data_IF_193171995131
#
_entry.id   IF_193171995131
#
_cell.length_a   1.000
_cell.length_b   1.000
_cell.length_c   1.000
_cell.angle_alpha   90.00
_cell.angle_beta   90.00
_cell.angle_gamma   90.00
#
_symmetry.space_group_name_H-M   'P 1'
#
loop_
_entity.id
_entity.type
_entity.pdbx_description
1 polymer ?
#
# COMPACT_ATOMS: atom_id res chain seq x y z
N UNK A 1 17.36 16.64 -15.45
CA UNK A 1 17.82 15.49 -14.47
C UNK A 1 16.49 15.75 -13.40
N UNK A 2 15.93 17.00 -12.72
CA UNK A 2 15.16 17.06 -11.67
C UNK A 2 13.54 16.45 -12.56
N UNK A 3 13.20 16.87 -13.77
CA UNK A 3 11.84 16.40 -14.71
C UNK A 3 12.06 14.51 -14.33
N UNK A 4 13.08 13.94 -14.80
CA UNK A 4 13.39 12.49 -14.70
C UNK A 4 13.06 12.21 -13.04
N UNK A 5 13.85 12.36 -11.70
CA UNK A 5 14.07 12.25 -10.61
C UNK A 5 12.55 12.30 -10.13
N UNK A 6 11.87 13.86 -10.60
CA UNK A 6 10.53 13.41 -10.02
C UNK A 6 9.20 13.35 -10.51
N UNK A 7 9.41 13.10 -12.14
CA UNK A 7 7.98 12.77 -12.88
C UNK A 7 8.35 11.30 -13.53
N UNK A 8 9.27 10.67 -13.79
CA UNK A 8 9.70 9.40 -14.53
C UNK A 8 10.00 8.13 -13.70
N UNK A 9 10.60 8.65 -12.28
CA UNK A 9 11.33 7.89 -11.27
C UNK A 9 9.89 6.97 -10.92
N UNK A 10 9.04 7.92 -10.28
CA UNK A 10 7.98 7.91 -9.23
C UNK A 10 6.99 6.95 -10.09
N UNK A 11 6.52 7.05 -11.12
CA UNK A 11 6.31 6.27 -12.44
C UNK A 11 6.35 5.30 -12.47
N UNK A 12 7.45 5.01 -12.94
CA UNK A 12 8.32 3.57 -13.09
C UNK A 12 8.02 2.90 -12.22
N UNK A 13 8.82 3.64 -10.60
CA UNK A 13 8.46 2.53 -9.12
C UNK A 13 6.91 2.30 -9.42
N UNK A 14 6.14 2.90 -9.63
CA UNK A 14 4.64 2.70 -9.24
C UNK A 14 4.15 1.56 -9.72
N UNK A 15 4.41 1.81 -11.01
CA UNK A 15 4.34 0.65 -12.11
C UNK A 15 5.15 -0.70 -11.52
N UNK A 16 6.10 -0.44 -11.35
CA UNK A 16 7.30 -2.22 -10.53
C UNK A 16 6.26 -2.62 -9.32
N UNK A 17 5.36 -1.74 -8.60
CA UNK A 17 5.06 -2.42 -7.68
C UNK A 17 3.70 -2.63 -8.31
N UNK A 18 2.65 -2.49 -9.51
CA UNK A 18 1.78 -2.89 -9.85
C UNK A 18 2.22 -4.26 -10.43
N UNK A 19 3.42 -4.66 -11.28
CA UNK A 19 3.31 -5.48 -11.47
C UNK A 19 3.89 -6.65 -10.24
N UNK A 20 4.42 -6.24 -9.18
CA UNK A 20 4.67 -7.23 -8.05
C UNK A 20 3.11 -7.60 -7.48
N UNK A 21 2.42 -6.74 -7.26
CA UNK A 21 0.93 -7.07 -7.32
C UNK A 21 0.44 -8.24 -7.95
N UNK A 22 0.84 -7.75 -9.00
CA UNK A 22 0.35 -8.82 -10.51
C UNK A 22 0.86 -10.43 -9.69
N UNK A 23 2.07 -10.23 -10.31
CA UNK A 23 2.56 -11.39 -9.63
C UNK A 23 2.41 -12.46 -8.52
N UNK A 24 2.06 -11.93 -7.46
CA UNK A 24 1.45 -11.55 -6.18
C UNK A 24 0.15 -12.71 -6.55
N UNK A 25 -1.02 -11.49 -7.01
CA UNK A 25 -2.23 -13.01 -7.75
C UNK A 25 -2.05 -13.59 -8.26
N UNK A 26 -0.88 -14.10 -9.33
CA UNK A 26 -0.67 -15.05 -9.92
C UNK A 26 0.21 -16.18 -9.67
N UNK A 27 0.60 -15.93 -8.39
CA UNK A 27 1.83 -17.22 -7.89
C UNK A 27 0.60 -17.84 -6.49
N UNK A 28 -0.44 -17.27 -6.48
CA UNK A 28 -1.04 -17.36 -5.35
C UNK A 28 -0.57 -18.56 -4.67
N UNK A 29 -1.22 -19.70 -5.67
CA UNK A 29 -1.89 -20.87 -4.89
C UNK A 29 -0.58 -21.48 -4.15
N UNK A 30 0.99 -21.63 -4.59
CA UNK A 30 2.11 -22.13 -3.71
C UNK A 30 2.82 -21.34 -2.85
N UNK A 31 2.09 -20.27 -2.90
CA UNK A 31 2.72 -18.74 -1.23
C UNK A 31 1.55 -19.54 -0.30
N UNK A 32 0.61 -19.04 -1.12
CA UNK A 32 -0.27 -19.39 0.07
C UNK A 32 -0.14 -20.63 0.94
N UNK A 33 0.69 -21.63 0.61
CA UNK A 33 0.93 -22.62 1.32
C UNK A 33 1.55 -22.66 2.56
N UNK A 34 2.90 -21.60 2.06
CA UNK A 34 4.37 -21.28 3.03
C UNK A 34 3.90 -20.11 3.50
N UNK A 35 2.77 -18.81 3.09
CA UNK A 35 2.85 -17.62 4.07
C UNK A 35 1.58 -17.45 4.80
N UNK A 36 0.30 -18.53 4.07
CA UNK A 36 -0.71 -17.97 4.56
C UNK A 36 -1.87 -17.21 3.44
N UNK A 37 -2.55 -17.07 3.70
CA UNK A 37 -3.37 -16.31 2.51
C UNK A 37 -4.29 -15.16 2.92
N UNK A 38 -3.67 -14.84 4.57
CA UNK A 38 -3.90 -13.64 4.64
C UNK A 38 -2.82 -12.81 4.35
N UNK A 39 -1.39 -13.24 4.38
CA UNK A 39 -0.20 -12.55 4.33
C UNK A 39 -0.34 -12.47 2.76
N UNK A 40 -0.71 -13.07 2.02
CA UNK A 40 -0.85 -12.82 0.49
C UNK A 40 -1.57 -12.03 0.39
N UNK A 41 -2.94 -11.45 0.76
CA UNK A 41 -3.95 -10.59 0.65
C UNK A 41 -3.02 -9.43 0.84
N UNK A 42 -2.50 -9.14 1.84
CA UNK A 42 -2.15 -8.23 2.55
C UNK A 42 -1.09 -7.42 1.79
N UNK A 43 -0.17 -8.10 1.48
CA UNK A 43 0.89 -8.09 0.31
C UNK A 43 0.98 -7.57 -0.65
N UNK A 44 -0.36 -8.03 -0.85
CA UNK A 44 -1.11 -7.44 -2.47
C UNK A 44 -1.59 -6.00 -2.12
N UNK A 45 -2.39 -5.79 -1.61
CA UNK A 45 -2.87 -4.75 -1.12
C UNK A 45 -2.09 -3.54 -0.55
N UNK A 46 -0.76 -4.06 0.02
CA UNK A 46 -0.06 -3.05 0.10
C UNK A 46 0.86 -2.44 -0.99
N UNK A 47 1.43 -3.18 -2.00
CA UNK A 47 1.87 -3.05 -2.86
C UNK A 47 0.59 -2.23 -4.21
N UNK A 48 -0.47 -2.48 -4.25
CA UNK A 48 -1.48 -1.92 -4.94
C UNK A 48 -1.35 -0.73 -4.14
N UNK A 49 -1.42 -0.24 -2.70
CA UNK A 49 -1.65 0.97 -2.03
C UNK A 49 -0.15 2.00 -2.60
N UNK A 50 1.31 1.16 -3.00
CA UNK A 50 2.43 1.82 -2.75
C UNK A 50 2.15 2.54 -4.31
N UNK A 51 1.59 1.30 -5.40
CA UNK A 51 2.11 1.39 -6.31
C UNK A 51 1.37 3.01 -6.86
N UNK A 52 -0.13 2.86 -6.57
CA UNK A 52 -1.16 4.46 -6.42
C UNK A 52 -0.42 5.54 -5.91
N UNK A 53 0.36 5.40 -4.34
CA UNK A 53 1.20 6.08 -4.23
C UNK A 53 2.16 6.92 -4.46
N UNK A 54 2.44 6.13 -5.64
CA UNK A 54 4.44 6.18 -6.19
C UNK A 54 3.68 7.25 -7.65
N UNK A 55 2.35 6.56 -8.07
CA UNK A 55 1.67 7.29 -9.18
C UNK A 55 1.02 8.47 -9.21
N UNK A 56 0.72 8.97 -8.07
CA UNK A 56 0.18 10.51 -7.67
C UNK A 56 1.40 11.44 -7.37
N UNK A 57 2.13 10.72 -7.69
CA UNK A 57 3.50 12.00 -7.14
C UNK A 57 4.09 12.60 -8.19
N UNK A 58 4.18 12.17 -9.47
CA UNK A 58 4.06 12.77 -10.97
C UNK A 58 2.47 13.82 -10.86
N UNK A 59 1.34 13.25 -10.09
CA UNK A 59 0.48 14.45 -10.39
C UNK A 59 0.55 15.72 -9.52
N UNK A 60 1.19 15.05 -8.29
CA UNK A 60 1.44 16.27 -7.19
C UNK A 60 2.27 17.19 -8.07
N UNK A 61 2.95 17.06 -8.32
CA UNK A 61 4.07 18.01 -9.38
C UNK A 61 3.66 18.75 -10.54
N UNK A 62 2.79 18.03 -11.49
CA UNK A 62 1.82 18.72 -12.31
C UNK A 62 1.08 19.61 -11.63
N UNK A 63 0.34 19.22 -10.62
CA UNK A 63 -1.43 19.90 -10.61
C UNK A 63 -0.81 21.39 -9.67
N UNK A 64 -0.58 22.24 -11.10
CA UNK A 64 -0.53 23.73 -10.46
C UNK A 64 -0.39 24.47 -9.18
N UNK A 65 -0.81 25.73 -9.23
CA UNK A 65 -0.43 26.24 -7.79
C UNK A 65 -1.39 26.03 -6.58
N UNK A 66 -0.65 25.87 -5.32
CA UNK A 66 -1.42 25.68 -4.15
C UNK A 66 -3.11 26.65 -4.53
N UNK A 67 -3.84 25.33 -3.90
CA UNK A 67 -3.80 24.17 -2.93
C UNK A 67 -4.08 22.64 -3.45
N UNK A 68 -3.92 22.85 -4.98
CA UNK A 68 -4.42 20.96 -5.36
C UNK A 68 -2.88 20.67 -5.35
N UNK A 69 -1.91 20.80 -5.12
CA UNK A 69 -0.86 20.07 -4.90
C UNK A 69 -0.66 19.45 -3.25
N UNK A 70 -1.33 20.57 -2.61
CA UNK A 70 -1.66 19.49 -1.11
C UNK A 70 -2.54 18.62 -0.89
N UNK A 71 -3.83 18.91 -1.59
CA UNK A 71 -4.68 17.85 -1.93
C UNK A 71 -4.41 16.72 -2.27
N UNK A 72 -3.50 16.14 -2.96
CA UNK A 72 -3.11 15.45 -3.78
C UNK A 72 -2.03 14.72 -2.59
N UNK A 73 -1.23 15.83 -1.50
CA UNK A 73 -0.59 15.08 -0.53
C UNK A 73 -1.29 14.33 0.04
N UNK A 74 -2.24 15.21 0.79
CA UNK A 74 -3.24 14.60 2.11
C UNK A 74 -3.95 12.99 1.51
N UNK A 75 -4.09 13.31 0.06
CA UNK A 75 -4.62 11.84 -0.29
C UNK A 75 -4.10 10.72 -0.21
N UNK A 76 -2.41 11.16 -0.52
CA UNK A 76 -0.73 10.21 -0.98
C UNK A 76 -0.83 10.07 0.59
N UNK A 77 -1.08 10.75 1.84
CA UNK A 77 -0.79 10.56 3.37
C UNK A 77 -2.42 9.29 3.96
N UNK A 78 -2.60 9.81 3.44
CA UNK A 78 -4.62 8.62 3.56
C UNK A 78 -3.95 7.34 3.41
N UNK A 79 -3.46 7.22 1.76
CA UNK A 79 -2.99 5.55 1.73
C UNK A 79 -2.10 5.03 1.59
N UNK A 80 -1.02 5.71 2.60
CA UNK A 80 0.12 5.17 3.21
C UNK A 80 -0.41 4.69 4.23
N UNK A 81 -1.10 5.80 4.91
CA UNK A 81 -1.93 5.63 6.67
C UNK A 81 -2.63 4.86 6.92
N UNK A 82 -4.04 4.50 6.01
CA UNK A 82 -5.02 3.72 6.20
C UNK A 82 -5.25 2.56 5.29
N UNK A 83 -4.33 2.62 4.09
CA UNK A 83 -4.10 0.99 3.34
C UNK A 83 -3.06 0.40 3.69
N UNK A 84 -2.09 1.22 3.36
CA UNK A 84 -0.60 0.39 2.88
C UNK A 84 -0.10 0.07 4.36
N UNK A 85 0.18 1.17 5.18
CA UNK A 85 0.54 0.47 6.71
C UNK A 85 -0.27 -0.76 7.24
N UNK A 86 -1.31 -0.38 7.66
CA UNK A 86 -1.98 -1.68 8.07
C UNK A 86 -2.06 -2.77 7.00
N UNK A 87 -2.31 -3.23 6.01
CA UNK A 87 -2.26 -4.34 5.16
C UNK A 87 -0.61 -4.85 5.17
N UNK A 88 0.19 -4.52 5.42
CA UNK A 88 1.70 -4.51 5.84
C UNK A 88 1.65 -5.15 7.05
N UNK A 89 1.00 -4.50 8.05
CA UNK A 89 1.20 -5.42 9.72
C UNK A 89 0.35 -6.54 9.42
N UNK A 90 -0.44 -6.10 9.31
CA UNK A 90 -1.52 -7.55 9.18
C UNK A 90 -1.10 -8.72 8.01
N UNK A 91 -0.31 -8.46 7.37
CA UNK A 91 0.69 -9.81 6.67
C UNK A 91 1.83 -9.69 6.95
N UNK A 92 2.83 -9.25 7.63
CA UNK A 92 3.50 -9.51 8.40
C UNK A 92 3.22 -10.58 9.95
N UNK A 93 2.17 -9.78 10.73
CA UNK A 93 1.39 -10.39 11.78
C UNK A 93 1.27 -12.31 11.91
N UNK A 94 0.61 -12.65 10.47
CA UNK A 94 0.43 -13.70 9.62
C UNK A 94 0.93 -14.10 8.85
N UNK A 95 2.44 -14.18 8.68
CA UNK A 95 3.51 -14.58 7.92
C UNK A 95 3.54 -16.32 8.38
N UNK A 96 3.58 -16.40 9.28
CA UNK A 96 3.50 -17.98 9.82
C UNK A 96 2.33 -18.85 9.29
N UNK A 97 2.87 -19.96 9.16
CA UNK A 97 1.47 -21.05 8.97
C UNK A 97 1.28 -21.25 9.56
N UNK A 98 1.01 -21.24 11.02
CA UNK A 98 0.67 -21.59 11.92
C UNK A 98 -0.88 -21.62 12.74
N UNK A 99 -1.52 -22.16 13.12
CA UNK A 99 -2.84 -22.68 12.93
C UNK A 99 -3.06 -21.16 14.46
N UNK A 100 -2.43 -20.45 15.17
CA UNK A 100 -2.52 -19.29 15.93
C UNK A 100 -2.39 -18.50 15.13
N UNK A 101 -3.65 -17.60 14.30
CA UNK A 101 -3.63 -16.67 13.77
C UNK A 101 -4.00 -15.52 14.65
N UNK A 102 -3.62 -14.42 14.16
CA UNK A 102 -4.10 -13.37 15.35
C UNK A 102 -5.94 -13.29 14.76
N UNK A 103 -6.14 -12.59 16.31
CA UNK A 103 -7.58 -12.74 16.14
C UNK A 103 -7.98 -11.51 15.34
N UNK A 104 -9.05 -11.80 14.65
CA UNK A 104 -9.66 -11.08 13.53
C UNK A 104 -10.14 -9.75 13.72
N UNK A 105 -10.61 -9.44 15.50
CA UNK A 105 -10.96 -8.43 16.33
C UNK A 105 -9.46 -7.62 16.18
N UNK A 106 -8.29 -7.94 16.55
CA UNK A 106 -6.94 -7.17 16.53
C UNK A 106 -6.86 -6.74 14.88
N UNK A 107 -6.75 -7.64 13.98
CA UNK A 107 -6.72 -7.21 12.56
C UNK A 107 -7.93 -6.18 12.20
N UNK A 108 -8.78 -6.05 13.10
CA UNK A 108 -9.99 -5.27 12.45
C UNK A 108 -9.59 -3.67 13.47
N UNK A 109 -9.39 -3.74 14.44
CA UNK A 109 -9.08 -2.55 15.53
C UNK A 109 -7.35 -1.64 14.57
N UNK A 110 -6.34 -2.88 13.80
CA UNK A 110 -5.65 -1.92 13.04
C UNK A 110 -6.06 -1.39 11.86
N UNK A 111 -7.30 -2.14 10.97
CA UNK A 111 -7.09 -0.97 9.92
C UNK A 111 -8.40 -0.07 10.84
N UNK A 112 -9.16 0.00 11.69
CA UNK A 112 -10.10 1.07 12.37
C UNK A 112 -9.09 2.06 12.60
N UNK A 113 -7.76 1.27 13.31
CA UNK A 113 -6.92 2.75 14.00
C UNK A 113 -6.08 3.72 13.05
N UNK A 114 -5.62 2.95 11.69
CA UNK A 114 -5.06 3.23 10.73
C UNK A 114 -6.15 4.02 10.15
N UNK A 115 -6.94 4.06 9.73
CA UNK A 115 -8.35 4.74 8.92
C UNK A 115 -8.56 5.93 9.92
N UNK A 116 -8.53 6.06 10.85
CA UNK A 116 -8.80 7.39 11.78
C UNK A 116 -7.56 8.19 11.69
N UNK A 117 -6.74 7.37 11.50
CA UNK A 117 -4.83 8.36 11.28
C UNK A 117 -4.86 8.81 10.45
N UNK A 118 -5.30 8.32 8.84
CA UNK A 118 -5.25 8.70 7.96
C UNK A 118 -6.52 9.85 7.38
N UNK A 119 -7.61 9.61 7.71
CA UNK A 119 -8.23 11.46 8.50
C UNK A 119 -7.73 12.26 8.96
N UNK A 120 -7.08 11.92 10.05
CA UNK A 120 -6.84 13.27 10.98
C UNK A 120 -5.58 14.03 10.49
N UNK A 121 -4.41 12.90 9.72
CA UNK A 121 -3.12 13.77 8.41
C UNK A 121 -3.72 13.71 7.06
#
# INVERSE_FOLDING_TARGET
MLIILNLALPALAGLVYFAMAYEIKKSNRGRTLIMGELTIRGTFYAYVALGLWLLSRPLQNIIGPHPAPLAVNCVRQFLMMALFAPSLLVAIFNWTSEDKKVPKIVQAAVFIVALFMGLIF
#
